data_IF_197901087955
#
_entry.id   IF_197901087955
#
_cell.length_a   1.000
_cell.length_b   1.000
_cell.length_c   1.000
_cell.angle_alpha   90.00
_cell.angle_beta   90.00
_cell.angle_gamma   90.00
#
_symmetry.space_group_name_H-M   'P 1'
#
loop_
_entity.id
_entity.type
_entity.pdbx_description
1 polymer ?
#
# COMPACT_ATOMS: atom_id res chain seq x y z
N UNK A 1 -24.22 3.14 7.70
CA UNK A 1 -25.75 2.10 7.66
C UNK A 1 -25.14 0.83 6.74
N UNK A 2 -24.02 -0.48 7.52
CA UNK A 2 -23.46 -1.31 6.97
C UNK A 2 -24.17 -1.65 5.92
N UNK A 3 -23.60 -2.01 4.91
CA UNK A 3 -24.10 -2.22 3.42
C UNK A 3 -24.12 -3.87 3.66
N UNK A 4 -25.34 -4.99 3.78
CA UNK A 4 -25.42 -6.14 3.47
C UNK A 4 -25.05 -6.88 2.16
N UNK A 5 -23.81 -7.22 1.62
CA UNK A 5 -23.73 -7.99 0.27
C UNK A 5 -24.07 -9.46 0.62
N UNK A 6 -24.60 -9.58 -0.59
CA UNK A 6 -25.47 -10.55 -0.98
C UNK A 6 -24.50 -11.84 -1.85
N UNK A 7 -23.88 -10.75 -2.70
CA UNK A 7 -22.71 -11.15 -3.72
C UNK A 7 -21.60 -10.54 -4.01
N UNK A 8 -20.07 -11.06 -4.36
CA UNK A 8 -18.94 -9.79 -3.91
C UNK A 8 -18.79 -9.03 -4.69
N UNK A 9 -18.06 -7.98 -4.45
CA UNK A 9 -18.32 -6.67 -4.76
C UNK A 9 -17.46 -6.88 -6.28
N UNK A 10 -17.49 -5.97 -7.03
CA UNK A 10 -17.15 -5.95 -8.58
C UNK A 10 -15.81 -5.71 -8.59
N UNK A 11 -15.21 -4.44 -7.40
CA UNK A 11 -14.48 -3.47 -7.70
C UNK A 11 -14.29 -2.58 -6.40
N UNK A 12 -13.51 -1.93 -5.89
CA UNK A 12 -12.73 -1.23 -4.87
C UNK A 12 -12.93 0.39 -5.62
N UNK A 13 -12.86 1.12 -4.17
CA UNK A 13 -12.14 2.75 -4.32
C UNK A 13 -11.69 3.25 -2.95
N UNK A 14 -10.35 3.73 -3.64
CA UNK A 14 -9.65 4.42 -2.16
C UNK A 14 -9.63 6.07 -2.96
N UNK A 15 -9.85 6.87 -2.08
CA UNK A 15 -9.12 8.28 -1.88
C UNK A 15 -7.69 8.57 -1.38
N UNK A 16 -7.01 8.49 -2.48
CA UNK A 16 -5.20 8.79 -2.06
C UNK A 16 -4.82 10.17 -2.05
N UNK A 17 -4.30 11.45 -1.65
CA UNK A 17 -3.98 12.43 -1.51
C UNK A 17 -3.32 13.26 -2.90
N UNK A 18 -4.12 14.00 -3.16
CA UNK A 18 -2.93 14.67 -4.20
C UNK A 18 -1.80 14.35 -4.38
N UNK A 19 -0.96 14.24 -5.51
CA UNK A 19 0.55 13.87 -5.39
C UNK A 19 0.87 12.59 -5.37
N UNK A 20 -0.32 11.35 -5.28
CA UNK A 20 0.44 10.11 -4.70
C UNK A 20 -0.19 9.66 -6.36
N UNK A 21 1.16 9.18 -7.01
CA UNK A 21 1.42 8.55 -8.43
C UNK A 21 0.59 7.22 -8.16
N UNK A 22 -0.03 6.74 -9.00
CA UNK A 22 -0.54 5.24 -9.71
C UNK A 22 0.63 4.62 -10.53
N UNK A 23 0.80 3.46 -9.95
CA UNK A 23 1.73 2.34 -10.87
C UNK A 23 0.88 1.17 -11.28
N UNK A 24 0.56 1.37 -12.37
CA UNK A 24 -0.28 0.06 -12.69
C UNK A 24 0.72 -1.25 -12.32
N UNK A 25 0.16 -2.21 -11.88
CA UNK A 25 1.47 -3.21 -11.95
C UNK A 25 1.01 -4.40 -12.69
N UNK A 26 -0.30 -4.42 -13.57
CA UNK A 26 -0.54 -5.14 -14.80
C UNK A 26 0.26 -5.11 -15.87
N UNK A 27 1.12 -6.30 -15.81
CA UNK A 27 2.13 -6.27 -17.01
C UNK A 27 2.06 -5.76 -18.28
N UNK A 28 0.72 -5.26 -18.46
CA UNK A 28 0.75 -4.38 -19.92
C UNK A 28 0.70 -3.07 -19.55
N UNK A 29 0.34 -2.28 -18.48
CA UNK A 29 0.04 -0.96 -18.43
C UNK A 29 1.89 -0.59 -17.72
N UNK A 30 2.26 -1.65 -16.81
CA UNK A 30 3.24 -1.24 -15.36
C UNK A 30 4.34 -0.58 -16.46
N UNK A 31 5.09 -1.18 -17.25
CA UNK A 31 6.43 -0.47 -18.07
C UNK A 31 5.86 1.44 -18.55
N UNK A 32 4.77 1.44 -19.11
CA UNK A 32 4.38 2.68 -19.07
C UNK A 32 4.39 3.45 -18.09
N UNK A 33 3.56 3.09 -17.06
CA UNK A 33 3.27 3.59 -15.36
C UNK A 33 4.17 4.37 -15.24
N UNK A 34 5.29 3.07 -15.20
CA UNK A 34 6.47 3.59 -14.75
C UNK A 34 7.95 4.02 -15.54
N UNK A 35 7.69 4.43 -16.93
CA UNK A 35 8.42 5.77 -17.71
C UNK A 35 7.61 7.25 -17.38
N UNK A 36 6.04 6.98 -17.25
CA UNK A 36 5.28 8.49 -16.94
C UNK A 36 5.92 9.11 -15.67
N UNK A 37 6.20 8.16 -14.42
CA UNK A 37 6.15 8.54 -13.34
C UNK A 37 7.87 8.84 -13.23
N UNK A 38 8.66 8.29 -13.95
CA UNK A 38 10.27 8.65 -14.17
C UNK A 38 9.81 10.04 -15.04
N UNK A 39 9.11 10.20 -15.87
CA UNK A 39 9.15 11.14 -16.71
C UNK A 39 8.63 12.86 -15.71
N UNK A 40 7.82 12.31 -15.23
CA UNK A 40 7.04 13.21 -14.48
C UNK A 40 8.49 13.93 -13.19
N UNK A 41 9.01 12.71 -12.61
CA UNK A 41 10.19 13.44 -11.69
C UNK A 41 11.39 14.13 -12.17
N UNK A 42 11.76 13.73 -13.24
CA UNK A 42 12.91 14.13 -14.21
C UNK A 42 12.68 15.70 -14.82
N UNK A 43 11.27 15.84 -15.06
CA UNK A 43 10.47 16.86 -15.39
C UNK A 43 11.99 18.30 -15.17
N UNK A 44 12.50 18.63 -16.32
CA UNK A 44 13.50 20.21 -16.37
C UNK A 44 14.52 19.57 -15.81
N UNK A 45 15.11 18.41 -16.19
CA UNK A 45 16.11 17.85 -15.21
C UNK A 45 16.79 16.99 -16.37
N UNK A 46 17.20 17.29 -17.27
CA UNK A 46 17.98 16.24 -18.57
C UNK A 46 19.41 16.04 -18.00
N UNK A 47 19.86 16.27 -17.55
CA UNK A 47 21.08 16.23 -16.70
C UNK A 47 21.54 14.74 -16.12
N UNK A 48 20.29 14.02 -15.47
CA UNK A 48 20.70 12.67 -14.88
C UNK A 48 20.23 11.31 -15.27
N UNK A 49 20.69 11.28 -16.50
CA UNK A 49 19.59 9.72 -17.50
C UNK A 49 20.29 8.70 -16.69
N UNK A 50 21.67 9.01 -16.12
CA UNK A 50 21.88 7.42 -15.72
C UNK A 50 20.93 6.92 -14.24
N UNK A 51 20.68 8.58 -13.67
CA UNK A 51 19.38 7.93 -12.11
C UNK A 51 18.29 7.77 -12.42
N UNK A 52 17.74 8.45 -13.60
CA UNK A 52 16.58 7.93 -14.75
C UNK A 52 16.53 6.48 -14.86
N UNK A 53 17.08 6.06 -15.19
CA UNK A 53 17.24 4.65 -15.48
C UNK A 53 17.75 3.60 -14.67
N UNK A 54 18.08 4.21 -13.49
CA UNK A 54 18.43 3.26 -12.71
C UNK A 54 17.08 3.03 -11.32
N UNK A 55 16.39 4.34 -11.83
CA UNK A 55 15.09 4.04 -10.56
C UNK A 55 13.84 3.67 -11.68
N UNK A 56 13.91 3.66 -12.93
CA UNK A 56 12.81 2.79 -13.59
C UNK A 56 13.05 0.82 -13.82
N UNK A 57 14.54 1.30 -13.69
CA UNK A 57 15.33 -0.36 -13.25
C UNK A 57 14.47 -1.05 -11.71
N UNK A 58 14.75 -0.04 -11.25
CA UNK A 58 14.32 -0.64 -9.81
C UNK A 58 12.72 -0.78 -9.33
N UNK A 59 11.96 0.12 -9.67
CA UNK A 59 10.59 0.30 -9.61
C UNK A 59 10.12 -1.04 -10.34
N UNK A 60 10.77 -1.27 -11.85
CA UNK A 60 10.33 -2.37 -12.86
C UNK A 60 10.47 -3.65 -11.94
N UNK A 61 11.67 -4.09 -10.60
CA UNK A 61 12.33 -4.95 -10.64
C UNK A 61 11.00 -4.92 -9.05
N UNK A 62 10.48 -3.38 -8.57
CA UNK A 62 9.38 -3.99 -7.58
C UNK A 62 8.43 -3.78 -7.53
N UNK A 63 8.09 -3.53 -8.63
CA UNK A 63 6.19 -3.64 -9.20
C UNK A 63 6.24 -5.29 -9.55
N UNK A 64 7.21 -5.75 -10.62
CA UNK A 64 7.12 -7.14 -11.01
C UNK A 64 7.45 -7.72 -9.68
N UNK A 65 7.85 -7.95 -8.25
CA UNK A 65 7.28 -8.69 -7.32
C UNK A 65 6.29 -8.13 -6.55
N UNK A 66 5.81 -7.12 -6.64
CA UNK A 66 4.30 -7.20 -5.97
C UNK A 66 3.31 -8.15 -6.86
N UNK A 67 3.33 -7.71 -8.06
CA UNK A 67 2.54 -8.22 -8.63
C UNK A 67 2.52 -10.21 -8.52
N UNK A 68 4.04 -10.34 -8.22
CA UNK A 68 3.89 -11.96 -7.87
C UNK A 68 3.20 -11.98 -6.66
N UNK A 69 3.28 -11.31 -5.93
CA UNK A 69 2.92 -11.58 -4.10
C UNK A 69 1.14 -11.10 -4.36
N UNK A 70 0.83 -10.83 -5.55
CA UNK A 70 -0.71 -10.54 -5.24
C UNK A 70 -1.07 -9.07 -5.40
N UNK A 71 0.01 -8.09 -5.13
CA UNK A 71 -0.23 -7.02 -5.75
C UNK A 71 -0.82 -6.78 -7.01
N UNK A 72 -1.66 -5.52 -6.70
CA UNK A 72 -2.74 -4.92 -8.34
C UNK A 72 -2.67 -3.66 -8.65
N UNK A 73 -1.84 -2.60 -7.62
CA UNK A 73 -1.46 -1.58 -7.25
C UNK A 73 -0.79 -0.96 -6.37
N UNK A 74 -0.15 -0.13 -7.14
CA UNK A 74 1.20 0.47 -6.15
C UNK A 74 1.13 2.31 -6.34
N UNK A 75 0.87 3.04 -5.17
CA UNK A 75 0.53 3.86 -5.38
C UNK A 75 2.58 4.75 -4.19
N UNK A 76 2.99 5.40 -5.05
CA UNK A 76 4.11 6.35 -4.65
C UNK A 76 4.06 7.57 -4.44
N UNK A 77 3.98 8.46 -3.10
CA UNK A 77 4.00 9.76 -3.05
C UNK A 77 5.15 10.71 -3.90
N UNK A 78 4.88 11.52 -4.43
CA UNK A 78 5.46 12.42 -5.10
C UNK A 78 5.19 13.64 -4.59
N UNK A 79 4.70 13.62 -3.07
CA UNK A 79 4.45 15.30 -2.40
C UNK A 79 6.45 15.48 -1.43
N UNK A 80 6.20 16.91 -1.81
CA UNK A 80 7.45 17.56 -0.84
C UNK A 80 6.78 18.95 -0.24
N UNK A 81 7.60 18.62 1.60
CA UNK A 81 7.21 19.09 2.44
C UNK A 81 8.16 20.51 2.23
N UNK A 82 8.41 21.78 1.08
CA UNK A 82 9.47 22.48 1.36
C UNK A 82 10.50 21.65 0.32
N UNK A 83 11.51 21.75 0.88
CA UNK A 83 12.68 20.96 0.04
C UNK A 83 12.73 19.39 0.54
N UNK A 84 11.90 19.18 1.15
CA UNK A 84 12.27 17.46 1.46
C UNK A 84 10.82 16.86 0.88
N UNK A 85 11.00 15.70 0.23
CA UNK A 85 10.43 14.40 -0.32
C UNK A 85 9.74 13.65 0.40
N UNK A 86 8.52 13.84 0.55
CA UNK A 86 7.72 12.95 1.79
C UNK A 86 7.44 11.57 1.26
N UNK A 87 8.55 10.88 1.24
CA UNK A 87 8.79 9.61 1.12
C UNK A 87 7.65 8.19 1.52
N UNK A 88 7.05 8.21 0.82
CA UNK A 88 5.96 7.05 1.23
C UNK A 88 5.21 6.31 -0.17
N UNK A 89 4.73 4.68 0.35
CA UNK A 89 4.10 4.29 -0.59
C UNK A 89 2.67 3.68 -0.23
N UNK A 90 2.04 3.25 -1.23
CA UNK A 90 1.02 2.00 -1.00
C UNK A 90 0.74 1.09 -2.07
N UNK A 91 1.36 -0.35 -1.36
CA UNK A 91 1.07 -1.49 -2.02
C UNK A 91 -0.73 -1.91 -2.21
N UNK A 92 -1.40 -1.94 -2.83
CA UNK A 92 -2.58 -2.84 -2.77
C UNK A 92 -2.61 -4.09 -3.27
N UNK A 93 -3.11 -5.14 -2.19
CA UNK A 93 -2.83 -6.57 -2.99
C UNK A 93 -4.37 -7.38 -2.73
N UNK A 94 -4.29 -8.32 -3.46
CA UNK A 94 -5.27 -9.54 -3.09
C UNK A 94 -4.96 -10.71 -2.41
N UNK A 95 -5.58 -11.39 -1.11
CA UNK A 95 -4.79 -12.44 -0.96
C UNK A 95 -5.89 -13.62 -1.15
N UNK A 96 -5.95 -14.27 -2.60
CA UNK A 96 -7.43 -15.36 -3.07
C UNK A 96 -7.60 -16.25 -1.76
N UNK A 97 -6.26 -16.93 -1.30
CA UNK A 97 -6.90 -17.98 -0.20
C UNK A 97 -6.68 -17.50 0.84
N UNK A 98 -7.22 -16.27 1.09
CA UNK A 98 -7.32 -15.33 2.16
C UNK A 98 -6.58 -15.98 3.41
N UNK A 99 -6.83 -15.77 4.60
CA UNK A 99 -5.58 -16.14 6.21
C UNK A 99 -6.12 -17.70 6.31
N UNK A 100 -5.23 -18.47 6.37
CA UNK A 100 -5.79 -20.09 7.00
C UNK A 100 -6.70 -19.64 8.55
N UNK A 101 -7.64 -20.55 8.31
CA UNK A 101 -8.84 -20.63 9.42
C UNK A 101 -9.20 -19.13 9.75
N UNK A 102 -9.37 -17.74 9.29
CA UNK A 102 -9.51 -16.61 9.53
C UNK A 102 -10.98 -16.19 8.74
N UNK A 103 -11.92 -16.10 8.93
CA UNK A 103 -12.79 -15.73 7.92
C UNK A 103 -13.43 -14.03 8.19
N UNK A 104 -13.78 -13.80 9.55
CA UNK A 104 -13.32 -12.72 9.65
C UNK A 104 -12.29 -11.86 10.27
N UNK A 105 -11.85 -10.49 10.16
CA UNK A 105 -11.10 -9.59 11.08
C UNK A 105 -11.21 -10.01 12.28
N UNK A 106 -12.22 -10.23 12.69
CA UNK A 106 -11.91 -11.02 14.54
C UNK A 106 -10.65 -11.58 14.46
N UNK A 107 -11.26 -12.71 13.62
CA UNK A 107 -10.41 -13.95 13.84
C UNK A 107 -9.20 -13.56 13.30
N UNK A 108 -8.90 -13.02 12.50
CA UNK A 108 -7.29 -12.48 12.20
C UNK A 108 -6.57 -11.82 13.14
N UNK A 109 -7.32 -10.94 13.83
CA UNK A 109 -6.89 -9.76 14.97
C UNK A 109 -6.67 -11.10 16.32
N UNK A 110 -7.11 -12.02 16.59
CA UNK A 110 -6.95 -12.92 17.40
C UNK A 110 -5.55 -13.65 17.69
N UNK A 111 -5.78 -14.38 15.90
CA UNK A 111 -4.15 -14.96 15.35
C UNK A 111 -2.61 -14.44 15.91
N UNK A 112 -3.13 -12.86 15.34
CA UNK A 112 -1.87 -11.69 14.78
C UNK A 112 -1.64 -11.45 16.80
N UNK A 113 -2.35 -11.18 17.61
CA UNK A 113 -2.24 -10.73 18.95
C UNK A 113 -2.18 -12.13 19.24
N UNK A 114 -1.89 -13.50 19.79
CA UNK A 114 -1.43 -14.95 19.73
C UNK A 114 -0.09 -14.81 19.47
N UNK A 115 0.24 -14.04 18.40
CA UNK A 115 2.08 -14.57 17.70
C UNK A 115 2.50 -12.99 18.18
N UNK A 116 1.85 -11.86 18.69
CA UNK A 116 2.40 -11.05 19.59
C UNK A 116 2.49 -9.64 18.32
N UNK A 117 2.14 -9.89 17.54
CA UNK A 117 1.62 -8.82 16.38
C UNK A 117 1.42 -7.31 17.23
N UNK A 118 1.61 -6.23 16.90
CA UNK A 118 0.71 -4.68 17.23
C UNK A 118 -0.11 -4.78 16.30
N UNK A 119 -1.38 -5.34 16.29
CA UNK A 119 -2.88 -4.89 15.54
C UNK A 119 -3.89 -4.59 16.43
N UNK A 120 -4.89 -3.87 15.94
CA UNK A 120 -6.45 -4.47 16.69
C UNK A 120 -7.38 -4.22 15.20
N UNK A 121 -8.48 -4.64 16.04
CA UNK A 121 -9.82 -4.82 15.17
C UNK A 121 -10.23 -3.27 14.71
N UNK A 122 -10.61 -2.90 13.79
CA UNK A 122 -10.75 -1.11 13.44
C UNK A 122 -12.00 -1.22 12.19
N UNK A 123 -13.30 -0.53 12.97
CA UNK A 123 -14.00 -0.21 11.47
C UNK A 123 -13.39 0.72 10.53
N UNK A 124 -14.04 0.23 9.45
CA UNK A 124 -13.87 0.86 8.01
C UNK A 124 -15.33 1.33 7.76
N UNK A 125 -15.57 2.54 7.47
CA UNK A 125 -17.33 2.97 7.54
C UNK A 125 -17.78 2.49 6.23
N UNK A 126 -17.24 2.55 5.17
CA UNK A 126 -17.88 1.70 4.07
C UNK A 126 -17.15 0.68 3.48
N UNK A 127 -16.00 0.15 4.02
CA UNK A 127 -15.83 -1.32 4.05
C UNK A 127 -15.84 -2.54 4.81
N UNK A 128 -15.98 -1.99 6.14
CA UNK A 128 -16.45 -3.21 6.92
C UNK A 128 -15.79 -2.98 8.24
N UNK A 129 -15.74 -4.21 9.08
CA UNK A 129 -14.46 -4.43 9.76
C UNK A 129 -12.98 -4.97 9.69
N UNK A 130 -11.72 -4.43 9.91
CA UNK A 130 -10.53 -4.83 9.22
C UNK A 130 -10.05 -5.20 10.42
N UNK A 131 -8.72 -5.24 10.08
CA UNK A 131 -7.13 -6.02 11.24
C UNK A 131 -6.29 -4.51 10.83
N UNK A 132 -5.87 -3.49 11.97
CA UNK A 132 -5.03 -2.71 11.46
C UNK A 132 -3.76 -2.97 11.84
N UNK A 133 -2.59 -2.87 11.70
CA UNK A 133 -1.08 -3.65 11.90
C UNK A 133 -0.56 -2.59 11.59
N UNK A 134 1.05 -1.98 12.85
CA UNK A 134 1.80 -1.25 12.67
C UNK A 134 3.15 -2.23 12.78
N UNK A 135 3.66 -1.78 12.02
CA UNK A 135 5.04 -2.61 12.03
C UNK A 135 6.56 -1.52 11.61
N UNK A 136 7.65 -1.18 12.56
CA UNK A 136 8.97 -0.45 12.44
C UNK A 136 9.81 -1.72 12.22
N UNK A 137 10.46 -1.62 10.71
CA UNK A 137 11.42 -2.29 10.23
C UNK A 137 12.60 -1.60 10.69
N UNK A 138 13.67 -2.22 10.91
CA UNK A 138 15.09 -1.58 11.05
C UNK A 138 15.27 -1.89 9.26
N UNK A 139 16.41 -0.47 9.07
CA UNK A 139 16.95 -0.82 7.76
C UNK A 139 17.59 -1.83 6.81
N UNK A 140 17.10 -1.83 5.44
CA UNK A 140 17.61 -3.22 5.24
C UNK A 140 18.21 -2.74 3.43
N UNK A 141 19.37 -2.09 3.27
CA UNK A 141 19.27 -0.78 1.82
C UNK A 141 19.13 -2.10 0.70
N UNK A 142 19.65 -3.69 0.60
CA UNK A 142 19.91 -4.41 -0.49
C UNK A 142 18.42 -4.54 -0.57
N UNK A 143 17.32 -4.49 0.46
CA UNK A 143 15.79 -5.00 -0.01
C UNK A 143 14.95 -3.56 -0.72
N UNK A 144 15.25 -2.76 -0.13
CA UNK A 144 14.69 -1.27 -0.12
C UNK A 144 15.83 0.19 -0.80
N UNK A 145 16.12 -0.43 -2.11
CA UNK A 145 16.52 0.40 -2.97
C UNK A 145 17.45 1.22 -2.46
N UNK A 146 18.51 0.82 -1.61
CA UNK A 146 19.22 1.67 -1.02
C UNK A 146 19.27 2.32 0.57
N UNK A 147 17.69 2.36 1.02
CA UNK A 147 17.23 2.89 2.30
C UNK A 147 18.05 2.56 3.21
N UNK A 148 18.78 2.94 3.63
CA UNK A 148 18.98 3.17 5.02
C UNK A 148 18.36 3.43 6.50
N UNK A 149 17.50 3.96 5.81
CA UNK A 149 16.76 4.45 7.56
C UNK A 149 15.80 3.26 7.66
N UNK A 150 15.28 3.30 8.95
CA UNK A 150 13.94 2.48 9.67
C UNK A 150 12.79 2.89 8.80
N UNK A 151 11.85 1.81 8.74
CA UNK A 151 10.48 2.15 7.85
C UNK A 151 9.24 1.64 8.88
N UNK A 152 8.64 2.77 9.07
CA UNK A 152 7.29 2.48 9.54
C UNK A 152 6.42 1.84 9.04
N UNK A 153 5.65 0.71 8.63
CA UNK A 153 4.45 0.18 7.75
C UNK A 153 3.28 0.26 8.56
N UNK A 154 1.96 0.75 7.61
CA UNK A 154 0.89 0.13 8.02
C UNK A 154 0.33 -0.66 7.51
N UNK A 155 -0.73 -1.83 8.04
CA UNK A 155 -1.19 -2.97 7.24
C UNK A 155 -2.59 -2.70 7.84
N UNK A 156 -3.42 -2.77 6.35
CA UNK A 156 -5.01 -3.09 6.52
C UNK A 156 -5.41 -4.36 6.01
N UNK A 157 -5.72 -5.54 6.62
CA UNK A 157 -6.05 -6.59 6.21
C UNK A 157 -7.84 -6.33 6.15
N UNK A 158 -8.30 -6.68 5.28
CA UNK A 158 -9.46 -6.04 4.70
C UNK A 158 -10.67 -7.31 4.40
N UNK A 159 -11.98 -8.23 4.59
CA UNK A 159 -11.98 -9.25 4.36
C UNK A 159 -13.08 -9.00 2.93
N UNK A 160 -13.00 -9.40 2.09
CA UNK A 160 -13.33 -8.75 1.01
C UNK A 160 -15.52 -9.59 0.94
N UNK A 161 -16.76 -9.07 1.06
CA UNK A 161 -17.14 -9.21 1.38
C UNK A 161 -17.76 -10.28 0.36
N UNK A 162 -18.46 -11.28 1.26
CA UNK A 162 -19.27 -12.51 0.62
C UNK A 162 -18.39 -13.35 -0.77
N UNK A 163 -17.17 -13.71 -0.24
CA UNK A 163 -15.68 -13.97 -0.75
C UNK A 163 -15.27 -15.49 0.26
N UNK A 164 -14.43 -14.96 1.27
CA UNK A 164 -13.25 -15.56 2.40
C UNK A 164 -12.48 -14.88 1.26
N UNK A 165 -11.89 -13.91 0.64
CA UNK A 165 -11.04 -13.18 -0.26
C UNK A 165 -10.33 -12.19 0.50
N UNK A 166 -9.06 -11.96 0.93
CA UNK A 166 -8.81 -10.30 1.82
C UNK A 166 -8.14 -9.38 0.27
N UNK A 167 -8.45 -8.73 0.88
CA UNK A 167 -7.71 -6.98 0.49
C UNK A 167 -7.01 -6.39 1.61
N UNK A 168 -5.24 -6.23 1.02
CA UNK A 168 -4.53 -5.94 1.97
C UNK A 168 -3.62 -4.72 1.13
N UNK A 169 -3.96 -3.60 2.28
CA UNK A 169 -3.54 -1.95 1.60
C UNK A 169 -2.33 -2.17 2.59
N UNK A 170 -1.08 -1.89 2.65
CA UNK A 170 0.38 -2.15 2.93
C UNK A 170 1.28 -0.50 2.62
N UNK A 171 1.20 0.24 4.36
CA UNK A 171 1.69 1.71 3.73
C UNK A 171 2.80 1.38 4.27
N UNK A 172 4.14 2.29 3.55
CA UNK A 172 5.13 2.39 4.31
C UNK A 172 5.83 3.76 4.22
N UNK A 173 6.49 4.23 5.05
CA UNK A 173 7.41 5.30 4.94
C UNK A 173 9.01 5.23 5.94
N UNK A 174 9.72 5.67 4.86
CA UNK A 174 11.49 5.76 5.76
C UNK A 174 11.21 7.03 6.52
N UNK A 175 10.35 7.83 6.81
CA UNK A 175 10.58 9.06 7.67
C UNK A 175 10.15 8.75 9.00
N UNK A 176 11.11 8.50 9.80
CA UNK A 176 10.66 7.93 11.39
C UNK A 176 10.52 9.23 11.59
N UNK A 177 11.32 10.72 12.05
CA UNK A 177 10.69 11.83 13.02
C UNK A 177 9.30 12.01 12.45
N UNK A 178 8.78 11.43 11.04
CA UNK A 178 7.28 12.42 10.76
C UNK A 178 6.32 10.48 10.72
N UNK A 179 6.49 9.99 10.92
CA UNK A 179 6.17 8.44 10.62
C UNK A 179 4.70 8.19 11.50
N UNK A 180 4.54 9.10 12.78
CA UNK A 180 3.05 9.70 13.51
C UNK A 180 2.14 10.09 12.76
N UNK A 181 2.44 11.29 12.12
CA UNK A 181 1.48 12.42 11.20
C UNK A 181 1.35 11.50 10.02
N UNK A 182 2.75 10.72 9.19
CA UNK A 182 2.37 9.75 8.08
C UNK A 182 1.64 8.44 8.54
N UNK A 183 1.12 8.34 9.29
CA UNK A 183 0.58 6.69 10.03
C UNK A 183 -0.86 7.29 9.87
N UNK A 184 -1.56 9.08 10.31
CA UNK A 184 -2.40 9.58 10.42
C UNK A 184 -2.91 9.68 8.97
N UNK A 185 -2.59 9.95 8.37
CA UNK A 185 -2.42 9.94 6.95
C UNK A 185 -2.83 8.93 6.31
N UNK A 186 -2.24 7.70 6.42
CA UNK A 186 -2.42 6.55 6.11
C UNK A 186 -3.82 6.06 6.71
N UNK A 187 -4.05 5.99 8.04
CA UNK A 187 -5.14 5.58 8.71
C UNK A 187 -6.30 6.50 7.82
N UNK A 188 -6.21 8.06 7.38
CA UNK A 188 -7.61 8.38 6.83
C UNK A 188 -7.44 7.93 4.68
N UNK A 189 -6.41 7.73 4.54
CA UNK A 189 -6.83 6.70 3.32
C UNK A 189 -7.51 5.86 3.40
N UNK A 190 -6.92 4.56 4.45
CA UNK A 190 -7.41 3.34 4.56
C UNK A 190 -8.95 3.27 4.83
N UNK A 191 -9.29 4.62 5.62
CA UNK A 191 -10.65 5.04 5.80
C UNK A 191 -11.74 5.72 4.52
N UNK A 192 -11.08 6.08 3.96
CA UNK A 192 -11.95 5.99 2.47
C UNK A 192 -12.07 5.01 1.55
N UNK A 193 -11.77 3.67 1.85
CA UNK A 193 -12.25 2.28 1.25
C UNK A 193 -13.58 2.01 1.47
N UNK A 194 -14.15 2.11 -0.01
CA UNK A 194 -15.66 1.21 -0.39
C UNK A 194 -15.25 0.72 -1.59
N UNK A 195 -16.61 -0.57 -1.25
CA UNK A 195 -16.84 -1.47 -2.06
C UNK A 195 -17.67 -1.09 -3.35
N UNK A 196 -17.63 -1.55 -4.44
CA UNK A 196 -18.31 -0.80 -5.69
C UNK A 196 -19.11 -2.37 -5.97
N UNK A 197 -20.45 -2.16 -6.49
CA UNK A 197 -21.64 -3.17 -7.04
C UNK A 197 -21.03 -3.56 -8.37
#
# INVERSE_FOLDING_TARGET
MKKEWDSPPSDYTLMVPNGWFLVSLDPEERDRSILALADQQFRGNDSAPVLKERLMRDLQKRAKAAYRAGGVEMYLSTLTVGPVPLASSLLVSVLPSGWPGCRTASDLAGKLTEKGHDCRLVPLEAAGDAVREQRSKAARPEEQMGNTLATTTVVYHVPIPATGTWLMLTFSTPLEPLAPTMVELFDTVAGTLYWSA
#
